data_IF_077778641794
#
_entry.id   IF_077778641794
#
_cell.length_a   1.000
_cell.length_b   1.000
_cell.length_c   1.000
_cell.angle_alpha   90.00
_cell.angle_beta   90.00
_cell.angle_gamma   90.00
#
_symmetry.space_group_name_H-M   'P 1'
#
loop_
_entity.id
_entity.type
_entity.pdbx_description
1 polymer ?
#
# COMPACT_ATOMS: atom_id res chain seq x y z
N UNK A 1 -23.85 33.15 17.60
CA UNK A 1 -24.38 31.86 16.47
C UNK A 1 -22.97 31.92 15.49
N UNK A 2 -22.85 32.82 14.86
CA UNK A 2 -21.95 33.08 13.57
C UNK A 2 -20.62 32.52 13.63
N UNK A 3 -19.83 32.62 14.72
CA UNK A 3 -18.69 32.24 15.28
C UNK A 3 -18.58 31.22 15.81
N UNK A 4 -19.51 30.58 16.52
CA UNK A 4 -19.30 29.18 17.29
C UNK A 4 -19.81 27.93 15.78
N UNK A 5 -20.88 28.63 14.65
CA UNK A 5 -20.91 27.63 13.23
C UNK A 5 -19.34 27.49 13.09
N UNK A 6 -18.98 28.80 12.54
CA UNK A 6 -17.15 28.85 11.91
C UNK A 6 -16.30 28.03 12.55
N UNK A 7 -16.35 27.67 13.83
CA UNK A 7 -15.26 26.96 14.73
C UNK A 7 -15.70 25.55 14.56
N UNK A 8 -17.08 25.39 14.63
CA UNK A 8 -17.73 23.96 14.47
C UNK A 8 -16.92 23.24 13.72
N UNK A 9 -17.39 23.68 12.21
CA UNK A 9 -16.92 23.13 10.85
C UNK A 9 -15.64 22.40 10.58
N UNK A 10 -14.47 23.20 11.19
CA UNK A 10 -12.95 22.64 10.76
C UNK A 10 -12.91 21.79 12.42
N UNK A 11 -13.71 21.86 13.63
CA UNK A 11 -13.07 21.14 14.72
C UNK A 11 -14.31 19.93 13.95
N UNK A 12 -15.33 19.71 13.71
CA UNK A 12 -15.52 18.60 13.18
C UNK A 12 -14.99 17.86 11.60
N UNK A 13 -14.47 18.38 11.48
CA UNK A 13 -13.60 17.72 10.23
C UNK A 13 -12.19 17.41 10.80
N UNK A 14 -11.58 17.88 11.70
CA UNK A 14 -10.54 17.33 12.46
C UNK A 14 -10.78 16.24 13.35
N UNK A 15 -11.69 16.19 13.97
CA UNK A 15 -12.50 15.15 14.92
C UNK A 15 -12.75 13.94 13.57
N UNK A 16 -13.07 14.29 12.62
CA UNK A 16 -13.48 13.09 11.64
C UNK A 16 -12.19 12.23 10.62
N UNK A 17 -11.16 13.42 10.69
CA UNK A 17 -10.18 12.79 9.93
C UNK A 17 -9.00 11.90 11.53
N UNK A 18 -9.07 12.08 12.39
CA UNK A 18 -8.40 11.89 13.68
C UNK A 18 -9.76 10.31 13.84
N UNK A 19 -11.18 10.20 14.07
CA UNK A 19 -11.55 8.77 14.02
C UNK A 19 -10.97 8.01 12.58
N UNK A 20 -10.71 8.62 11.44
CA UNK A 20 -10.78 7.75 10.42
C UNK A 20 -9.42 6.98 9.90
N UNK A 21 -8.35 7.52 10.79
CA UNK A 21 -6.86 7.10 10.93
C UNK A 21 -7.14 6.03 11.39
N UNK A 22 -7.71 5.70 12.56
CA UNK A 22 -8.18 4.06 13.10
C UNK A 22 -8.93 2.92 12.38
N UNK A 23 -9.54 3.58 11.33
CA UNK A 23 -10.05 2.70 10.48
C UNK A 23 -9.29 2.74 9.11
N UNK A 24 -8.22 2.86 9.39
CA UNK A 24 -7.36 2.71 8.16
C UNK A 24 -6.02 1.74 8.13
N UNK A 25 -6.27 0.56 9.38
CA UNK A 25 -5.20 -0.25 9.73
C UNK A 25 -4.55 -0.70 8.86
N UNK A 26 -5.38 -1.18 7.89
CA UNK A 26 -4.81 -2.26 6.64
C UNK A 26 -4.39 -1.61 5.32
N UNK A 27 -4.10 -0.14 5.37
CA UNK A 27 -3.35 0.64 4.33
C UNK A 27 -1.69 0.20 4.83
N UNK A 28 -1.75 -0.13 5.83
CA UNK A 28 0.22 -0.30 5.97
C UNK A 28 0.56 -1.70 5.71
N UNK A 29 0.01 -2.18 5.24
CA UNK A 29 0.55 -3.67 4.31
C UNK A 29 1.62 -3.22 3.86
N UNK A 30 2.68 -3.77 4.25
CA UNK A 30 4.33 -3.38 3.48
C UNK A 30 4.02 -3.68 2.18
N UNK A 31 4.29 -2.37 1.15
CA UNK A 31 4.90 -3.12 -0.28
C UNK A 31 5.33 -4.21 -0.30
N UNK A 32 4.62 -5.55 -0.82
CA UNK A 32 5.02 -6.68 -0.83
C UNK A 32 5.50 -6.65 -2.72
N UNK A 33 6.87 -7.69 -2.62
CA UNK A 33 6.82 -7.94 -4.18
C UNK A 33 6.57 -9.40 -4.78
N UNK A 34 6.09 -9.67 -5.65
CA UNK A 34 5.71 -11.12 -6.20
C UNK A 34 6.62 -11.38 -6.86
N UNK A 35 7.32 -12.23 -6.67
CA UNK A 35 8.82 -12.90 -7.58
C UNK A 35 7.90 -14.26 -7.96
N UNK A 36 7.57 -14.21 -9.43
CA UNK A 36 7.34 -15.53 -10.22
C UNK A 36 8.47 -16.29 -10.49
N UNK A 37 8.52 -17.54 -10.07
CA UNK A 37 10.03 -18.35 -10.34
C UNK A 37 9.33 -18.91 -11.72
N UNK A 38 10.54 -19.76 -12.49
CA UNK A 38 10.15 -20.47 -13.62
C UNK A 38 9.90 -21.80 -13.42
N UNK A 39 8.72 -21.81 -14.34
CA UNK A 39 7.76 -22.85 -14.03
C UNK A 39 8.44 -24.14 -13.95
N UNK A 40 10.28 -24.93 -14.34
CA UNK A 40 10.92 -25.58 -14.22
C UNK A 40 11.34 -25.78 -12.84
N UNK A 41 11.78 -24.54 -12.18
CA UNK A 41 12.11 -24.97 -10.72
C UNK A 41 11.36 -26.16 -10.06
N UNK A 42 12.19 -26.83 -9.10
CA UNK A 42 11.86 -27.47 -8.50
C UNK A 42 11.63 -26.68 -6.80
N UNK A 43 11.14 -27.79 -5.96
CA UNK A 43 11.13 -27.05 -4.54
C UNK A 43 11.85 -26.84 -3.85
N UNK A 44 13.05 -27.38 -4.04
CA UNK A 44 14.53 -27.66 -3.68
C UNK A 44 15.64 -26.24 -3.94
N UNK A 45 15.08 -25.86 -5.18
CA UNK A 45 15.92 -25.06 -5.89
C UNK A 45 14.89 -23.38 -5.68
N UNK A 46 13.44 -23.56 -5.16
CA UNK A 46 12.60 -22.07 -5.16
C UNK A 46 12.81 -22.08 -3.21
N UNK A 47 13.13 -22.93 -2.43
CA UNK A 47 13.31 -22.64 -1.08
C UNK A 47 14.90 -22.00 -0.96
N UNK A 48 16.27 -22.77 -2.31
CA UNK A 48 17.40 -22.07 -1.98
C UNK A 48 17.49 -20.58 -2.17
N UNK A 49 16.82 -20.44 -3.40
CA UNK A 49 16.77 -18.94 -3.57
C UNK A 49 15.85 -17.82 -2.71
N UNK A 50 14.90 -18.73 -1.60
CA UNK A 50 14.21 -18.00 -0.61
C UNK A 50 15.54 -17.34 0.21
N UNK A 51 15.83 -18.56 0.72
CA UNK A 51 17.11 -18.39 1.78
C UNK A 51 18.18 -17.78 1.10
N UNK A 52 18.36 -17.49 0.11
CA UNK A 52 19.28 -16.24 -0.92
C UNK A 52 19.08 -14.85 -0.78
N UNK A 53 17.50 -14.87 -0.94
CA UNK A 53 16.90 -13.68 -0.79
C UNK A 53 16.27 -13.09 0.44
N UNK A 54 16.63 -14.08 1.63
CA UNK A 54 16.66 -13.73 2.97
C UNK A 54 17.50 -13.38 3.74
N UNK A 55 18.84 -13.45 2.83
CA UNK A 55 19.80 -13.04 3.58
C UNK A 55 20.43 -11.52 2.83
N UNK A 56 19.63 -10.98 2.29
CA UNK A 56 19.57 -9.78 2.06
C UNK A 56 19.13 -8.47 2.54
N UNK A 57 20.37 -7.45 3.09
CA UNK A 57 19.72 -6.24 4.14
C UNK A 57 18.86 -5.59 3.32
N UNK A 58 18.30 -5.32 2.54
CA UNK A 58 16.99 -4.98 1.28
C UNK A 58 15.81 -5.57 1.84
N UNK A 59 15.94 -6.91 1.97
CA UNK A 59 14.55 -7.57 2.40
C UNK A 59 14.71 -8.24 3.91
N UNK A 60 13.21 -7.66 4.58
CA UNK A 60 13.27 -8.09 5.85
C UNK A 60 12.18 -9.34 5.82
N UNK A 61 11.41 -9.78 5.00
CA UNK A 61 11.06 -11.43 4.94
C UNK A 61 10.91 -11.53 3.58
N UNK A 62 10.95 -13.34 3.37
CA UNK A 62 10.99 -13.79 2.45
C UNK A 62 9.70 -14.87 2.64
N UNK A 63 8.75 -15.24 2.42
CA UNK A 63 7.73 -16.17 1.88
C UNK A 63 7.78 -16.72 0.76
N UNK A 64 7.60 -18.21 0.52
CA UNK A 64 7.67 -19.25 -0.31
C UNK A 64 6.34 -19.73 -0.64
N UNK A 65 5.69 -19.40 -1.68
CA UNK A 65 3.96 -19.87 -2.26
C UNK A 65 4.71 -20.88 -3.08
N UNK A 66 4.06 -22.26 -2.78
CA UNK A 66 3.65 -23.19 -3.92
C UNK A 66 2.96 -23.27 -4.98
N UNK A 67 3.58 -23.94 -5.20
CA UNK A 67 1.92 -23.85 -7.17
C UNK A 67 1.26 -24.06 -6.56
N UNK A 68 0.83 -25.55 -5.56
CA UNK A 68 -0.54 -25.31 -4.69
C UNK A 68 -1.69 -25.12 -4.37
N UNK A 69 -0.58 -24.13 -3.04
CA UNK A 69 -0.87 -22.86 -2.35
C UNK A 69 -1.28 -22.12 -3.49
N UNK A 70 -0.53 -21.46 -4.20
CA UNK A 70 -0.96 -20.41 -5.31
C UNK A 70 -2.47 -20.77 -5.83
N UNK A 71 -2.69 -22.00 -6.61
CA UNK A 71 -3.40 -22.67 -7.17
C UNK A 71 -4.72 -22.62 -5.94
N UNK A 72 -4.80 -22.38 -4.94
CA UNK A 72 -5.93 -22.62 -4.35
C UNK A 72 -6.29 -21.72 -4.14
N UNK A 73 -5.50 -20.75 -2.88
CA UNK A 73 -5.59 -18.80 -3.02
C UNK A 73 -6.39 -18.49 -4.19
N UNK A 74 -5.84 -18.72 -5.38
CA UNK A 74 -6.50 -18.26 -6.88
C UNK A 74 -7.96 -18.68 -7.34
N UNK A 75 -8.47 -20.20 -6.75
CA UNK A 75 -9.37 -20.15 -6.86
C UNK A 75 -10.48 -20.17 -5.62
N UNK A 76 -9.71 -19.72 -4.78
CA UNK A 76 -10.84 -18.61 -3.55
C UNK A 76 -11.02 -17.41 -3.83
N UNK A 77 -10.23 -16.86 -4.35
CA UNK A 77 -10.16 -15.23 -4.34
C UNK A 77 -11.08 -14.85 -6.04
N UNK A 78 -10.90 -15.77 -7.07
CA UNK A 78 -11.57 -16.16 -8.20
C UNK A 78 -13.10 -16.30 -8.14
N UNK A 79 -13.25 -17.46 -7.29
CA UNK A 79 -14.19 -18.65 -7.14
C UNK A 79 -14.17 -19.14 -8.63
N UNK A 80 -13.14 -19.36 -9.30
CA UNK A 80 -12.92 -20.40 -10.08
C UNK A 80 -12.25 -21.69 -9.33
N UNK A 81 -12.57 -22.36 -7.96
CA UNK A 81 -12.00 -23.91 -7.73
C UNK A 81 -12.41 -24.88 -8.29
N UNK A 82 -13.48 -24.83 -8.81
CA UNK A 82 -14.31 -25.50 -9.77
C UNK A 82 -13.82 -26.00 -10.98
N UNK A 83 -13.35 -24.84 -11.57
CA UNK A 83 -12.71 -24.91 -12.93
C UNK A 83 -11.35 -25.70 -12.61
N UNK A 84 -10.47 -25.08 -11.61
CA UNK A 84 -9.09 -24.99 -11.06
C UNK A 84 -8.81 -26.60 -10.72
N UNK A 85 -9.61 -27.07 -10.36
CA UNK A 85 -10.00 -28.64 -9.57
C UNK A 85 -10.30 -29.83 -11.13
N UNK A 86 -10.22 -29.18 -12.14
CA UNK A 86 -10.67 -29.85 -13.82
C UNK A 86 -9.30 -29.68 -14.37
N UNK A 87 -8.48 -28.96 -14.10
CA UNK A 87 -7.14 -29.02 -14.62
C UNK A 87 -6.23 -30.07 -14.56
N UNK A 88 -5.56 -30.80 -15.19
CA UNK A 88 -4.95 -32.34 -15.64
C UNK A 88 -3.51 -31.80 -14.89
N UNK A 89 -3.07 -30.50 -15.05
CA UNK A 89 -1.83 -30.27 -14.46
C UNK A 89 -1.90 -28.66 -13.56
N UNK A 90 -1.54 -28.21 -13.27
CA UNK A 90 -0.99 -26.96 -12.28
C UNK A 90 -0.25 -25.84 -12.98
N UNK A 91 -1.10 -25.01 -13.86
CA UNK A 91 -0.31 -23.93 -14.48
C UNK A 91 0.63 -23.13 -14.08
N UNK A 92 0.55 -22.95 -12.48
CA UNK A 92 1.15 -21.89 -11.88
C UNK A 92 2.44 -22.23 -11.81
N UNK A 93 3.51 -21.70 -11.62
CA UNK A 93 4.48 -22.09 -10.70
C UNK A 93 4.75 -21.57 -9.63
N UNK A 94 6.05 -22.17 -8.72
CA UNK A 94 6.41 -21.16 -7.46
C UNK A 94 6.52 -19.59 -7.28
N UNK A 95 6.34 -19.28 -6.23
CA UNK A 95 6.56 -17.50 -6.02
C UNK A 95 6.72 -17.59 -4.98
N UNK A 96 7.68 -16.27 -4.61
CA UNK A 96 8.34 -15.50 -3.63
C UNK A 96 8.04 -14.38 -2.94
N UNK A 97 7.23 -14.50 -2.02
CA UNK A 97 6.38 -13.23 -1.61
C UNK A 97 7.53 -12.23 -0.96
N UNK A 98 7.95 -11.46 -0.84
CA UNK A 98 9.30 -10.62 -0.84
C UNK A 98 8.99 -9.19 -0.07
N UNK A 99 9.19 -9.21 1.09
CA UNK A 99 8.86 -7.99 2.10
C UNK A 99 10.43 -7.29 1.80
N UNK A 100 10.15 -5.77 1.25
CA UNK A 100 10.88 -5.02 1.09
C UNK A 100 11.56 -4.33 2.56
N UNK A 101 13.04 -4.30 3.23
CA UNK A 101 13.11 -3.69 4.48
C UNK A 101 12.49 -1.89 4.34
N UNK A 102 13.11 -1.64 5.42
CA UNK A 102 12.83 0.06 5.32
C UNK A 102 13.96 0.85 4.97
N UNK A 103 14.32 1.72 4.05
CA UNK A 103 13.60 2.97 3.85
C UNK A 103 12.70 2.39 2.58
N UNK A 104 11.11 2.35 2.60
CA UNK A 104 11.01 1.67 1.29
C UNK A 104 10.44 3.24 0.24
N UNK A 105 11.46 3.55 -0.22
CA UNK A 105 11.34 4.64 -1.18
C UNK A 105 11.57 3.83 -2.48
N UNK A 106 10.94 4.32 -3.71
CA UNK A 106 10.67 4.35 -5.18
C UNK A 106 11.79 3.86 -5.53
N UNK A 107 12.88 4.35 -5.46
CA UNK A 107 14.40 4.45 -5.95
C UNK A 107 14.84 2.66 -5.19
N UNK A 108 14.30 2.40 -4.00
CA UNK A 108 14.94 1.03 -3.33
C UNK A 108 14.37 -0.02 -3.48
N UNK A 109 13.09 0.51 -4.26
CA UNK A 109 12.10 -0.68 -4.35
C UNK A 109 12.64 -0.99 -6.39
N UNK A 110 12.84 0.04 -7.08
CA UNK A 110 13.32 -0.40 -8.12
C UNK A 110 14.81 -1.16 -8.33
N UNK A 111 15.50 -0.60 -7.48
CA UNK A 111 16.58 -1.56 -7.22
C UNK A 111 16.93 -2.81 -6.68
N UNK A 112 15.71 -3.12 -5.60
CA UNK A 112 15.49 -4.24 -5.37
C UNK A 112 15.05 -5.60 -6.17
N UNK A 113 13.85 -5.14 -7.25
CA UNK A 113 13.19 -5.51 -8.46
C UNK A 113 14.17 -5.89 -9.59
N UNK A 114 14.75 -4.70 -9.92
CA UNK A 114 16.21 -5.15 -10.57
C UNK A 114 17.14 -6.08 -10.42
N UNK A 115 17.38 -5.80 -9.14
CA UNK A 115 18.14 -6.93 -8.81
C UNK A 115 17.53 -8.47 -8.82
N UNK A 116 16.51 -8.58 -8.57
CA UNK A 116 15.72 -9.85 -8.11
C UNK A 116 15.53 -10.14 -9.23
N UNK A 117 15.07 -9.59 -10.48
CA UNK A 117 15.12 -9.72 -11.85
C UNK A 117 16.18 -10.62 -12.51
N UNK A 118 17.85 -10.29 -11.61
CA UNK A 118 18.76 -10.25 -12.68
C UNK A 118 19.02 -12.21 -11.90
N UNK A 119 18.41 -12.65 -11.02
CA UNK A 119 18.40 -14.02 -10.25
C UNK A 119 18.27 -14.93 -11.58
N UNK A 120 19.17 -15.92 -11.69
CA UNK A 120 18.36 -16.83 -12.27
C UNK A 120 17.20 -18.39 -11.87
N UNK A 121 16.52 -18.28 -12.25
CA UNK A 121 15.12 -18.87 -12.28
C UNK A 121 13.98 -18.08 -11.59
N UNK A 122 14.51 -16.94 -12.12
CA UNK A 122 12.98 -15.54 -12.07
C UNK A 122 12.83 -15.36 -13.14
N UNK A 123 11.46 -15.84 -13.29
CA UNK A 123 10.35 -15.43 -14.40
C UNK A 123 10.17 -14.02 -14.63
N UNK A 124 9.43 -13.37 -13.43
CA UNK A 124 9.45 -11.98 -13.33
C UNK A 124 8.85 -11.97 -11.87
N UNK A 125 9.25 -10.28 -12.29
CA UNK A 125 8.81 -9.26 -10.87
C UNK A 125 7.37 -9.15 -10.88
N UNK A 126 6.31 -8.70 -9.88
CA UNK A 126 5.32 -7.76 -10.30
C UNK A 126 5.68 -7.37 -8.88
N UNK A 127 5.96 -5.95 -8.83
CA UNK A 127 5.62 -4.52 -7.64
C UNK A 127 3.81 -4.36 -7.62
N UNK A 128 3.48 -4.63 -6.48
CA UNK A 128 1.84 -4.06 -6.35
C UNK A 128 2.22 -2.78 -5.77
N UNK A 129 2.38 -1.75 -6.37
CA UNK A 129 2.69 -0.44 -5.44
C UNK A 129 2.21 0.19 -6.44
N UNK A 130 1.57 0.13 -7.90
CA UNK A 130 0.84 1.37 -8.25
C UNK A 130 -0.43 2.01 -7.57
N UNK A 131 -1.15 1.44 -6.66
CA UNK A 131 -2.21 1.96 -6.20
C UNK A 131 -1.80 2.64 -4.95
N UNK A 132 -1.00 2.19 -3.97
CA UNK A 132 -0.20 2.74 -2.94
C UNK A 132 0.29 4.38 -3.17
N UNK A 133 1.09 4.22 -4.24
CA UNK A 133 1.48 5.50 -4.34
C UNK A 133 0.60 6.85 -4.74
N UNK A 134 -0.04 6.37 -5.17
CA UNK A 134 -1.54 7.24 -5.51
C UNK A 134 -2.41 7.42 -4.66
N UNK A 135 -2.71 6.79 -3.83
CA UNK A 135 -2.97 6.71 -2.60
C UNK A 135 -2.74 7.78 -1.47
N UNK A 136 -1.14 7.41 -1.18
CA UNK A 136 -0.49 8.32 -0.50
C UNK A 136 -0.45 10.17 -0.81
N UNK A 137 -0.72 9.85 -2.43
CA UNK A 137 -0.46 11.49 -2.92
C UNK A 137 -1.60 11.90 -2.47
N UNK A 138 -3.01 10.68 -2.76
CA UNK A 138 -4.36 11.62 -2.39
C UNK A 138 -4.11 11.66 -0.96
N UNK A 139 -3.86 11.12 -0.02
CA UNK A 139 -3.55 11.31 1.03
C UNK A 139 -2.92 12.29 1.70
N UNK A 140 -1.60 13.26 1.42
CA UNK A 140 -0.95 14.78 1.12
C UNK A 140 -1.50 15.35 0.54
N UNK A 141 -2.13 15.11 -0.42
CA UNK A 141 -3.12 16.15 -1.29
C UNK A 141 -3.72 16.99 -0.38
N UNK A 142 -4.72 15.84 0.30
CA UNK A 142 -6.13 15.83 1.10
C UNK A 142 -5.35 16.68 2.62
N UNK A 143 -4.26 16.27 3.20
CA UNK A 143 -3.69 17.28 4.18
C UNK A 143 -3.54 18.51 4.27
N UNK A 144 -2.98 18.64 2.79
CA UNK A 144 -2.20 19.82 2.33
C UNK A 144 -3.87 20.99 2.38
N UNK A 145 -4.95 20.61 1.45
CA UNK A 145 -6.45 21.01 1.31
C UNK A 145 -6.81 21.40 2.77
N UNK A 146 -6.62 20.05 3.62
CA UNK A 146 -7.35 20.27 4.56
C UNK A 146 -6.75 21.57 5.82
N UNK A 147 -5.58 22.04 5.35
CA UNK A 147 -4.85 22.87 5.81
C UNK A 147 -5.00 24.35 5.45
N UNK A 148 -5.43 24.44 4.29
CA UNK A 148 -5.45 25.72 3.28
C UNK A 148 -7.08 26.11 3.67
N UNK A 149 -7.79 25.29 3.57
CA UNK A 149 -9.16 25.68 3.89
C UNK A 149 -9.26 25.95 5.49
N UNK A 150 -8.56 24.90 6.78
CA UNK A 150 -9.08 25.59 8.05
C UNK A 150 -8.54 26.78 8.01
N UNK A 151 -7.28 26.97 7.56
CA UNK A 151 -6.42 28.83 7.30
C UNK A 151 -7.42 29.81 6.95
N UNK A 152 -8.00 29.38 5.54
CA UNK A 152 -9.09 30.38 5.23
C UNK A 152 -10.19 30.52 6.21
N UNK A 153 -10.66 29.37 6.50
CA UNK A 153 -12.17 29.55 7.42
C UNK A 153 -12.00 30.58 8.48
N UNK A 154 -10.63 30.24 9.33
CA UNK A 154 -9.88 31.33 10.36
C UNK A 154 -9.79 32.67 10.31
N UNK A 155 -9.43 33.18 8.99
CA UNK A 155 -9.42 34.46 8.29
C UNK A 155 -10.75 34.69 8.28
N UNK A 156 -11.42 33.94 7.09
CA UNK A 156 -13.07 34.65 7.29
C UNK A 156 -13.47 34.70 8.67
N UNK A 157 -13.34 34.13 9.74
CA UNK A 157 -13.42 34.67 10.96
C UNK A 157 -13.48 35.47 11.90
N UNK A 158 -12.37 36.07 11.51
CA UNK A 158 -11.49 36.78 12.21
C UNK A 158 -12.12 38.36 11.62
N UNK A 159 -12.35 38.14 10.08
CA UNK A 159 -12.69 39.33 9.18
C UNK A 159 -13.76 39.68 9.56
N UNK A 160 -14.98 38.63 9.73
CA UNK A 160 -16.42 38.67 10.07
C UNK A 160 -16.49 39.52 11.87
N UNK A 161 -15.58 39.01 12.90
CA UNK A 161 -15.52 39.54 14.02
C UNK A 161 -15.02 41.25 13.82
N UNK A 162 -13.97 41.69 13.15
CA UNK A 162 -13.23 42.77 12.94
C UNK A 162 -14.66 43.62 12.07
N UNK A 163 -15.75 43.20 11.26
CA UNK A 163 -16.29 44.04 10.76
C UNK A 163 -17.93 44.11 11.41
N UNK A 164 -17.98 43.32 12.64
CA UNK A 164 -18.47 43.46 13.73
C UNK A 164 -18.60 44.41 14.60
N UNK A 165 -16.65 44.37 14.77
CA UNK A 165 -16.52 45.34 16.07
C UNK A 165 -16.99 46.67 15.42
N UNK A 166 -16.12 46.94 14.36
CA UNK A 166 -16.12 48.36 13.61
C UNK A 166 -17.77 48.80 13.53
N UNK A 167 -18.57 47.93 13.15
CA UNK A 167 -20.12 48.69 13.16
C UNK A 167 -20.86 48.73 14.40
N UNK A 168 -20.26 48.43 15.37
CA UNK A 168 -21.02 48.83 17.32
C UNK A 168 -20.20 49.68 17.98
N UNK A 169 -18.99 50.52 17.28
CA UNK A 169 -18.44 51.81 17.77
C UNK A 169 -19.26 52.77 16.45
#
# INVERSE_FOLDING_TARGET
>A
MAVAISLALPGAMLLTLDNLRPLIPDLEQPAQVLVMLDGELDLEQAEALQRELAAWDSVEDVTLVRRGEALALFGEQTGLSGLLASLDHNPLPHALLVTPSAPRTDAALSQLVEAVDALPGVDRTIVDNQWMSRLDQALLATERWGLALGAAMVLGAILVLANTLHLAI
#
